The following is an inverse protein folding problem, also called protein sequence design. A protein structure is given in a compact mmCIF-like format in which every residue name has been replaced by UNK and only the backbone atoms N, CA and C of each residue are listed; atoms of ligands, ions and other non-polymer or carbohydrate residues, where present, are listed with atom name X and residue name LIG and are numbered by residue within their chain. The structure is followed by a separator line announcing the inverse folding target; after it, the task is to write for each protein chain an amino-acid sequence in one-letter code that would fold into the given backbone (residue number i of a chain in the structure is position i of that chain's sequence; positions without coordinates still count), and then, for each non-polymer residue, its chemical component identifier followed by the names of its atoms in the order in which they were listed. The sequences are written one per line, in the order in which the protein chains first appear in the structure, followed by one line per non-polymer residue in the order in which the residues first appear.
data_IF_694752131633
#
_entry.id   IF_694752131633
#
_cell.length_a   1.000
_cell.length_b   1.000
_cell.length_c   1.000
_cell.angle_alpha   90.00
_cell.angle_beta   90.00
_cell.angle_gamma   90.00
#
_symmetry.space_group_name_H-M   'P 1'
#
loop_
_entity.id
_entity.type
_entity.pdbx_description
1 polymer ?
#
# COMPACT_ATOMS: atom_id res chain seq x y z
N UNK A 1 -31.06 1.52 -14.76
CA UNK A 1 -30.18 0.91 -13.64
C UNK A 1 -28.93 0.55 -13.47
N UNK A 2 -28.17 1.46 -12.87
CA UNK A 2 -26.33 1.69 -13.66
C UNK A 2 -25.95 0.68 -11.92
N UNK A 3 -25.22 -0.15 -11.98
CA UNK A 3 -24.56 -1.06 -11.35
C UNK A 3 -23.65 -0.07 -10.55
N UNK A 4 -23.76 -0.31 -9.28
CA UNK A 4 -23.55 0.85 -7.94
C UNK A 4 -21.69 0.62 -7.61
N UNK A 5 -21.46 1.62 -7.71
CA UNK A 5 -20.48 1.65 -6.97
C UNK A 5 -20.23 1.13 -5.62
N UNK A 6 -19.08 0.52 -5.22
CA UNK A 6 -19.18 0.28 -3.95
C UNK A 6 -18.68 1.90 -2.93
N UNK A 7 -19.80 2.34 -2.13
CA UNK A 7 -19.48 4.08 -1.85
C UNK A 7 -18.97 3.98 -0.72
N UNK A 8 -18.39 3.24 0.21
CA UNK A 8 -17.93 3.49 1.26
C UNK A 8 -16.04 3.44 0.97
N UNK A 9 -15.33 3.00 -0.13
CA UNK A 9 -14.01 3.32 -0.27
C UNK A 9 -13.69 4.40 -1.08
N UNK A 10 -14.39 5.04 -1.88
CA UNK A 10 -14.17 6.63 -2.20
C UNK A 10 -14.54 7.49 -0.90
N UNK A 11 -15.51 7.32 -0.11
CA UNK A 11 -15.07 8.35 1.13
C UNK A 11 -13.77 7.91 2.04
N UNK A 12 -13.39 6.81 2.18
CA UNK A 12 -11.96 6.49 3.20
C UNK A 12 -10.97 6.99 2.15
N UNK A 13 -11.02 7.04 0.92
CA UNK A 13 -9.73 7.76 -0.07
C UNK A 13 -10.02 9.37 0.04
N UNK A 14 -11.40 9.85 0.15
CA UNK A 14 -11.69 11.49 0.27
C UNK A 14 -11.06 12.13 1.37
N UNK A 15 -11.12 11.23 3.10
CA UNK A 15 -11.20 11.93 4.18
C UNK A 15 -9.60 11.23 4.40
N UNK A 16 -9.23 10.19 4.06
CA UNK A 16 -7.43 10.53 4.10
C UNK A 16 -6.73 11.88 3.23
N UNK A 17 -7.31 11.79 1.99
CA UNK A 17 -6.68 13.05 1.05
C UNK A 17 -7.31 14.67 1.67
N UNK A 18 -8.19 14.55 2.59
CA UNK A 18 -8.57 15.94 3.79
C UNK A 18 -7.55 15.85 4.41
N UNK A 19 -7.69 15.23 4.94
CA UNK A 19 -6.98 14.76 6.36
C UNK A 19 -5.28 15.08 6.51
N UNK A 20 -4.83 14.85 5.13
CA UNK A 20 -3.16 15.14 4.90
C UNK A 20 -3.10 16.37 4.98
N UNK A 21 -4.10 17.28 4.60
CA UNK A 21 -3.99 19.05 4.90
C UNK A 21 -3.35 18.98 5.82
N UNK A 22 -4.07 18.51 7.06
CA UNK A 22 -4.08 19.39 7.85
C UNK A 22 -3.07 18.10 9.36
N UNK A 23 -2.24 17.07 8.26
CA UNK A 23 -1.60 16.22 9.52
C UNK A 23 0.10 16.52 8.24
N UNK A 24 0.82 17.68 9.10
CA UNK A 24 1.82 17.82 8.51
C UNK A 24 2.99 16.56 8.98
N UNK A 25 3.62 15.73 8.48
CA UNK A 25 4.60 14.85 8.55
C UNK A 25 3.79 13.29 8.34
N UNK A 26 2.29 13.84 7.91
CA UNK A 26 1.82 11.93 7.74
C UNK A 26 2.21 11.72 6.32
N UNK A 27 3.20 10.42 6.56
CA UNK A 27 4.25 9.89 5.81
C UNK A 27 3.03 9.01 5.10
N UNK A 28 1.80 8.35 5.27
CA UNK A 28 1.20 7.29 4.69
C UNK A 28 0.23 6.75 5.52
N UNK A 29 -0.93 5.76 5.22
CA UNK A 29 -2.07 5.37 5.47
C UNK A 29 -1.96 3.70 5.78
N UNK A 30 -2.66 3.05 6.78
CA UNK A 30 -2.21 1.96 6.75
C UNK A 30 -3.76 1.39 6.91
N UNK A 31 -4.27 0.86 6.43
CA UNK A 31 -5.63 0.78 6.23
C UNK A 31 -6.28 -0.59 5.66
N UNK A 32 -7.14 -1.79 5.74
CA UNK A 32 -7.18 -2.79 5.05
C UNK A 32 -7.53 -3.11 3.75
N UNK A 33 -6.98 -4.04 2.96
CA UNK A 33 -7.15 -4.44 1.64
C UNK A 33 -7.66 -3.94 0.69
N UNK A 34 -8.97 -2.79 1.09
CA UNK A 34 -10.07 -1.97 0.05
C UNK A 34 -9.05 -1.38 -0.64
N UNK A 35 -7.76 -0.47 -0.16
CA UNK A 35 -6.82 0.15 -1.13
C UNK A 35 -5.83 -0.68 -1.99
N UNK A 36 -6.53 -1.11 -2.85
CA UNK A 36 -5.69 -1.64 -4.13
C UNK A 36 -6.32 -0.24 -5.24
N UNK A 37 -5.66 -1.08 -6.50
CA UNK A 37 -6.13 -0.63 -8.09
C UNK A 37 -6.38 0.90 -7.84
N UNK A 38 -7.29 1.26 -8.48
CA UNK A 38 -6.97 3.06 -8.67
C UNK A 38 -7.20 3.54 -7.18
N UNK A 39 -7.79 3.18 -6.14
CA UNK A 39 -7.81 3.71 -4.70
C UNK A 39 -6.64 4.10 -4.12
N UNK A 40 -5.80 2.79 -4.47
CA UNK A 40 -3.88 2.96 -4.10
C UNK A 40 -3.34 4.24 -4.62
N UNK A 41 -3.75 3.87 -6.33
CA UNK A 41 -3.15 5.10 -6.89
C UNK A 41 -3.58 6.46 -6.67
N UNK A 42 -5.08 6.75 -6.07
CA UNK A 42 -4.96 8.15 -5.77
C UNK A 42 -4.34 8.27 -5.05
N UNK A 43 -4.40 7.91 -3.69
CA UNK A 43 -3.03 8.21 -2.52
C UNK A 43 -1.56 8.13 -2.89
N UNK A 44 -1.52 7.03 -3.90
CA UNK A 44 -0.06 7.25 -3.86
C UNK A 44 0.24 8.34 -4.73
N UNK A 45 -0.26 8.75 -5.70
CA UNK A 45 -0.45 10.10 -6.13
C UNK A 45 -0.09 11.39 -5.82
N UNK A 46 -0.36 11.04 -4.39
CA UNK A 46 -0.72 12.41 -3.32
C UNK A 46 0.63 11.95 -2.36
N UNK A 47 1.53 11.23 -2.62
CA UNK A 47 2.76 11.33 -2.01
C UNK A 47 2.53 10.18 -0.02
N UNK A 48 1.37 9.74 -0.49
CA UNK A 48 1.27 8.33 0.99
C UNK A 48 1.49 7.52 0.21
N UNK A 49 2.29 6.96 1.47
CA UNK A 49 2.90 5.61 1.56
C UNK A 49 1.37 4.56 1.84
N UNK A 50 0.60 3.67 1.17
CA UNK A 50 -0.38 3.04 1.26
C UNK A 50 0.44 1.63 1.66
N UNK A 51 -0.11 1.33 3.13
CA UNK A 51 0.22 -0.31 3.67
C UNK A 51 -1.03 -0.58 3.88
N UNK A 52 -1.35 -2.23 2.93
CA UNK A 52 -2.69 -2.59 3.48
C UNK A 52 -2.36 -4.19 2.74
N UNK A 53 -2.87 -5.20 3.27
CA UNK A 53 -2.65 -6.77 2.18
C UNK A 53 -2.76 -6.44 0.95
N UNK A 54 -2.54 -7.60 0.51
CA UNK A 54 -2.11 -7.90 -1.53
C UNK A 54 -3.98 -8.37 -1.52
N UNK A 55 -4.37 -7.50 -2.22
CA UNK A 55 -5.68 -8.19 -2.36
C UNK A 55 -5.15 -9.87 -2.77
N UNK A 56 -6.57 -10.55 -2.31
CA UNK A 56 -6.33 -11.95 -1.93
C UNK A 56 -6.26 -13.23 -3.35
N UNK A 57 -7.44 -12.36 -4.85
CA UNK A 57 -7.13 -13.10 -5.80
C UNK A 57 -6.08 -12.27 -6.55
N UNK A 58 -5.47 -11.72 -6.47
CA UNK A 58 -4.39 -11.05 -7.31
C UNK A 58 -3.23 -12.07 -7.92
N UNK A 59 -3.78 -12.67 -9.39
CA UNK A 59 -2.92 -13.93 -10.05
C UNK A 59 -1.38 -13.21 -10.29
N UNK A 60 -0.23 -14.01 -10.37
CA UNK A 60 0.80 -13.55 -11.22
C UNK A 60 0.74 -13.02 -12.25
N UNK A 61 1.68 -11.79 -12.69
CA UNK A 61 1.00 -11.53 -14.19
C UNK A 61 2.51 -11.00 -14.77
N UNK A 62 2.39 -11.21 -16.12
CA UNK A 62 4.02 -10.54 -16.50
C UNK A 62 4.54 -9.31 -16.77
N UNK A 63 5.38 -8.94 -16.26
CA UNK A 63 5.70 -7.48 -16.07
C UNK A 63 6.55 -7.02 -17.20
N UNK A 64 7.77 -6.93 -17.16
CA UNK A 64 8.99 -6.87 -18.37
C UNK A 64 9.89 -7.89 -18.58
N UNK A 65 10.65 -8.09 -19.73
CA UNK A 65 11.71 -8.97 -20.05
C UNK A 65 12.66 -7.98 -19.94
N UNK A 66 13.26 -8.00 -19.37
CA UNK A 66 15.02 -7.11 -19.08
C UNK A 66 16.32 -7.97 -19.87
N UNK A 67 16.75 -7.45 -20.62
CA UNK A 67 17.76 -6.79 -21.53
C UNK A 67 19.13 -6.22 -20.71
N UNK A 68 20.11 -7.30 -20.41
CA UNK A 68 21.61 -6.65 -20.33
C UNK A 68 22.30 -7.17 -20.66
N UNK A 69 23.03 -7.06 -21.94
CA UNK A 69 24.25 -7.73 -22.73
C UNK A 69 23.06 -9.32 -23.31
N UNK A 70 24.12 -9.71 -22.51
CA UNK A 70 23.87 -11.43 -23.00
C UNK A 70 22.40 -12.00 -21.79
N UNK A 71 22.84 -11.04 -20.89
CA UNK A 71 21.81 -11.59 -19.60
C UNK A 71 19.97 -10.99 -20.06
N UNK A 72 19.29 -12.41 -19.51
CA UNK A 72 17.96 -11.81 -19.61
C UNK A 72 17.08 -12.28 -18.39
N UNK A 73 16.03 -11.41 -18.46
CA UNK A 73 15.55 -11.60 -16.87
C UNK A 73 13.84 -11.20 -17.39
N UNK A 74 12.83 -12.34 -16.94
CA UNK A 74 11.51 -12.57 -16.87
C UNK A 74 11.14 -11.95 -16.08
N UNK A 75 10.64 -10.63 -15.77
CA UNK A 75 10.21 -10.53 -14.62
C UNK A 75 8.70 -10.27 -14.62
N UNK A 76 8.12 -10.81 -13.33
CA UNK A 76 6.46 -11.00 -12.56
C UNK A 76 6.54 -9.97 -12.01
N UNK A 77 5.19 -9.80 -11.98
CA UNK A 77 4.61 -9.38 -10.50
C UNK A 77 3.74 -10.21 -9.87
N UNK A 78 4.04 -10.81 -8.58
CA UNK A 78 3.58 -11.79 -7.86
C UNK A 78 3.81 -11.48 -5.91
N UNK A 79 2.58 -11.44 -5.37
CA UNK A 79 2.05 -11.47 -4.16
C UNK A 79 2.86 -9.35 -3.63
N UNK A 80 2.39 -9.12 -4.62
CA UNK A 80 2.69 -7.49 -4.16
C UNK A 80 4.22 -6.88 -4.95
N UNK A 81 4.60 -7.36 -5.36
CA UNK A 81 6.23 -7.47 -5.45
C UNK A 81 6.65 -8.02 -6.90
N UNK A 82 8.18 -7.12 -7.12
CA UNK A 82 8.74 -8.05 -8.46
C UNK A 82 9.03 -9.76 -8.12
N UNK A 83 8.71 -10.04 -8.94
CA UNK A 83 9.64 -11.40 -9.17
C UNK A 83 10.54 -11.72 -10.34
N UNK A 84 11.06 -12.76 -10.86
CA UNK A 84 12.11 -13.27 -11.58
C UNK A 84 11.93 -14.50 -12.01
N UNK A 85 11.24 -14.86 -13.32
CA UNK A 85 11.16 -16.34 -13.77
C UNK A 85 12.46 -17.02 -14.08
N UNK A 86 11.95 -17.70 -13.14
CA UNK A 86 13.77 -18.82 -13.30
C UNK A 86 13.40 -19.94 -13.24
N UNK A 87 13.98 -20.60 -14.33
CA UNK A 87 14.03 -22.27 -14.65
C UNK A 87 14.65 -23.20 -13.75
N UNK A 88 14.36 -24.38 -13.25
CA UNK A 88 15.08 -25.14 -12.44
C UNK A 88 14.74 -26.85 -12.74
N UNK A 89 15.57 -27.67 -13.58
CA UNK A 89 15.22 -28.78 -13.98
C UNK A 89 14.00 -29.22 -14.99
N UNK A 90 13.79 -27.82 -15.85
CA UNK A 90 12.85 -28.04 -16.53
C UNK A 90 10.53 -27.20 -16.28
N UNK A 91 11.14 -27.11 -15.28
CA UNK A 91 9.90 -26.43 -13.84
C UNK A 91 10.24 -24.71 -13.53
N UNK A 92 9.66 -24.24 -14.08
CA UNK A 92 9.74 -22.54 -13.88
C UNK A 92 9.27 -22.28 -12.43
N UNK A 93 9.62 -21.90 -12.12
CA UNK A 93 8.87 -20.71 -10.62
C UNK A 93 9.63 -19.26 -10.77
N UNK A 94 9.01 -18.66 -9.76
CA UNK A 94 8.94 -17.57 -9.58
C UNK A 94 9.95 -16.60 -8.02
N UNK A 95 10.36 -16.08 -8.19
CA UNK A 95 11.68 -16.03 -7.64
C UNK A 95 11.59 -14.44 -7.18
N UNK A 96 11.39 -14.06 -6.00
CA UNK A 96 10.87 -13.06 -5.56
C UNK A 96 12.31 -12.27 -5.81
N UNK A 97 12.85 -10.86 -6.34
CA UNK A 97 13.55 -10.04 -6.15
C UNK A 97 13.41 -9.21 -5.09
N UNK A 98 14.65 -8.87 -4.47
CA UNK A 98 15.22 -8.15 -3.47
C UNK A 98 14.78 -6.62 -3.94
N UNK A 99 14.15 -6.32 -3.20
CA UNK A 99 14.17 -4.66 -3.42
C UNK A 99 14.87 -3.95 -1.75
N UNK A 100 16.25 -2.91 -2.57
CA UNK A 100 17.11 -2.34 -1.72
C UNK A 100 16.80 -1.36 -1.20
N UNK A 101 15.64 -0.65 -2.30
CA UNK A 101 14.85 0.92 -1.53
C UNK A 101 13.88 1.37 -2.30
N UNK A 102 12.98 1.68 -1.22
CA UNK A 102 12.19 2.72 -1.61
C UNK A 102 12.36 3.86 -2.01
N UNK A 103 12.00 4.55 -2.98
CA UNK A 103 12.47 5.19 -3.83
C UNK A 103 10.78 6.91 -4.05
N UNK A 104 11.35 7.74 -2.83
CA UNK A 104 10.15 8.62 -3.77
C UNK A 104 10.59 9.63 -4.46
N UNK A 105 10.38 10.22 -5.45
CA UNK A 105 9.97 11.45 -6.18
C UNK A 105 8.43 12.25 -6.16
N UNK A 106 8.94 13.35 -5.34
CA UNK A 106 7.59 14.35 -5.45
C UNK A 106 7.98 15.08 -7.06
N UNK A 107 6.67 15.76 -7.41
CA UNK A 107 6.67 16.17 -8.43
C UNK A 107 5.26 17.17 -8.28
N UNK A 108 5.39 18.14 -9.63
CA UNK A 108 4.42 19.52 -8.98
C UNK A 108 2.70 19.46 -9.32
N UNK A 109 2.87 17.95 -9.88
CA UNK A 109 1.05 17.71 -9.98
C UNK A 109 1.23 16.03 -9.59
N UNK A 110 2.17 15.63 -8.98
CA UNK A 110 2.11 14.29 -8.19
C UNK A 110 3.20 13.80 -7.84
N UNK A 111 3.57 13.05 -6.80
CA UNK A 111 4.28 11.83 -6.37
C UNK A 111 4.98 10.90 -7.45
N UNK A 112 6.08 10.17 -7.55
CA UNK A 112 6.04 8.95 -7.46
C UNK A 112 7.14 8.10 -6.59
N UNK A 113 6.67 6.63 -7.23
CA UNK A 113 7.26 6.08 -5.97
C UNK A 113 7.98 4.67 -6.86
N UNK A 114 9.20 4.47 -6.58
CA UNK A 114 10.21 3.24 -7.29
C UNK A 114 10.43 2.42 -6.52
N UNK A 115 10.16 1.24 -6.96
CA UNK A 115 11.41 -0.06 -5.91
C UNK A 115 12.66 0.08 -6.88
N UNK A 116 14.04 0.16 -5.75
CA UNK A 116 15.03 -0.25 -6.63
C UNK A 116 15.35 -1.75 -6.43
N UNK A 117 15.35 -2.47 -7.21
CA UNK A 117 15.40 -4.08 -7.17
C UNK A 117 16.84 -4.10 -7.47
N UNK A 118 17.77 -4.95 -7.10
CA UNK A 118 19.20 -5.78 -7.49
C UNK A 118 18.77 -7.10 -7.63
N UNK A 119 18.48 -7.32 -9.10
CA UNK A 119 17.75 -8.55 -9.88
C UNK A 119 19.36 -9.98 -9.93
N UNK A 120 19.38 -10.47 -8.85
CA UNK A 120 20.80 -11.35 -8.28
C UNK A 120 21.12 -12.03 -9.54
N UNK A 121 22.26 -11.93 -10.50
CA UNK A 121 22.73 -12.65 -12.03
C UNK A 121 23.82 -12.91 -12.12
N UNK A 122 24.56 -14.18 -12.67
CA UNK A 122 26.07 -14.91 -12.00
C UNK A 122 26.82 -13.99 -13.06
N UNK A 123 25.70 -13.19 -14.40
CA UNK A 123 26.74 -12.67 -15.26
C UNK A 123 26.77 -11.14 -15.28
N UNK A 124 26.39 -10.54 -14.38
CA UNK A 124 25.91 -9.39 -13.60
C UNK A 124 27.81 -8.69 -13.10
N UNK A 125 27.94 -7.51 -12.70
CA UNK A 125 29.45 -7.34 -12.57
C UNK A 125 29.85 -7.99 -11.02
N UNK A 126 29.57 -8.95 -10.69
CA UNK A 126 29.41 -9.64 -8.82
C UNK A 126 28.20 -9.00 -8.33
N UNK A 127 27.85 -7.87 -8.25
CA UNK A 127 26.88 -7.10 -7.93
C UNK A 127 25.26 -7.24 -8.27
N UNK A 128 24.66 -8.11 -8.95
CA UNK A 128 23.84 -7.99 -9.82
C UNK A 128 23.42 -7.47 -10.98
N UNK A 129 22.06 -7.00 -11.49
CA UNK A 129 21.70 -5.70 -12.04
C UNK A 129 20.40 -5.18 -11.47
N UNK A 130 20.20 -3.63 -11.43
CA UNK A 130 20.15 -3.02 -10.84
C UNK A 130 18.74 -2.48 -11.89
N UNK A 131 17.96 -2.85 -11.59
CA UNK A 131 16.41 -2.58 -12.20
C UNK A 131 15.63 -0.97 -11.17
N UNK A 132 15.33 -0.08 -11.80
CA UNK A 132 14.15 0.24 -11.42
C UNK A 132 12.54 0.41 -11.58
N UNK A 133 11.98 -0.07 -10.59
CA UNK A 133 10.98 -0.29 -11.07
C UNK A 133 9.84 0.51 -10.84
N UNK A 134 8.46 1.57 -11.40
CA UNK A 134 7.44 2.19 -10.70
C UNK A 134 6.75 1.83 -9.56
N UNK A 135 6.06 1.85 -8.84
CA UNK A 135 5.48 1.41 -8.00
C UNK A 135 4.12 2.50 -7.35
N UNK A 136 2.79 1.79 -7.35
CA UNK A 136 1.93 2.28 -6.35
C UNK A 136 1.19 3.17 -7.41
N UNK A 137 1.79 3.43 -8.44
CA UNK A 137 0.76 4.65 -9.08
C UNK A 137 0.51 3.94 -11.10
N UNK A 138 -0.30 4.17 -11.55
CA UNK A 138 -0.93 3.82 -12.75
C UNK A 138 0.16 4.96 -13.61
N UNK A 139 0.58 4.21 -14.66
CA UNK A 139 1.36 5.07 -15.79
C UNK A 139 0.21 5.59 -17.16
N UNK A 140 -0.50 6.77 -17.19
CA UNK A 140 -0.92 6.86 -18.74
C UNK A 140 0.25 6.96 -19.42
N UNK A 141 0.21 7.05 -21.05
CA UNK A 141 1.04 7.54 -21.88
C UNK A 141 1.51 8.53 -21.75
N UNK A 142 1.52 9.77 -21.02
CA UNK A 142 1.93 10.99 -20.72
C UNK A 142 3.14 10.80 -19.81
N UNK A 143 2.74 9.75 -18.79
CA UNK A 143 3.23 9.43 -18.12
C UNK A 143 5.18 8.94 -18.22
N UNK A 144 5.12 8.11 -19.92
CA UNK A 144 6.04 7.72 -20.31
C UNK A 144 6.33 7.95 -21.09
N UNK A 145 7.85 9.09 -21.29
CA UNK A 145 8.63 9.46 -22.66
C UNK A 145 9.62 8.56 -22.73
N UNK A 146 9.72 7.38 -21.71
CA UNK A 146 11.14 6.28 -21.94
C UNK A 146 10.80 5.82 -23.02
N UNK A 147 12.11 5.81 -23.93
CA UNK A 147 11.87 4.75 -25.18
C UNK A 147 12.62 3.50 -25.03
N UNK A 148 12.30 2.34 -25.32
CA UNK A 148 12.81 1.09 -25.13
C UNK A 148 14.09 0.83 -25.50
N UNK A 149 15.58 1.02 -24.61
CA UNK A 149 16.78 0.92 -25.62
C UNK A 149 17.29 0.47 -26.55
N UNK A 150 16.24 -0.76 -26.59
CA UNK A 150 16.76 -2.14 -27.41
C UNK A 150 15.99 -1.97 -29.19
N UNK A 151 14.51 -1.50 -28.63
CA UNK A 151 13.69 -0.80 -29.61
C UNK A 151 13.83 0.15 -30.22
N UNK A 152 14.36 1.43 -29.29
CA UNK A 152 13.98 2.41 -30.07
C UNK A 152 12.12 3.01 -29.46
N UNK A 153 11.93 2.15 -29.70
CA UNK A 153 10.37 2.28 -29.49
C UNK A 153 9.32 3.17 -28.50
N UNK A 154 8.74 3.96 -28.29
CA UNK A 154 7.72 4.42 -27.12
C UNK A 154 7.58 3.38 -26.26
N UNK A 155 7.89 3.14 -24.62
CA UNK A 155 7.13 2.01 -24.26
C UNK A 155 5.71 2.32 -23.97
N UNK A 156 4.93 1.57 -24.12
CA UNK A 156 3.48 1.89 -23.52
C UNK A 156 3.06 2.39 -21.72
N UNK A 157 2.18 3.00 -21.81
CA UNK A 157 2.41 2.83 -20.37
C UNK A 157 1.05 1.84 -20.22
N UNK A 158 0.49 2.17 -18.22
CA UNK A 158 0.10 0.65 -17.77
C UNK A 158 -1.23 0.54 -18.33
N UNK A 159 -1.91 2.00 -18.67
CA UNK A 159 -3.68 2.16 -19.18
C UNK A 159 -3.58 1.34 -20.95
N UNK A 160 -2.62 1.66 -21.32
CA UNK A 160 -2.09 0.96 -22.81
C UNK A 160 -1.89 -0.41 -22.76
N UNK A 161 -1.56 -0.75 -21.32
CA UNK A 161 -1.16 -2.43 -21.49
C UNK A 161 -1.84 -3.25 -20.94
N UNK A 162 -3.22 -2.40 -20.27
CA UNK A 162 -4.40 -3.12 -19.81
C UNK A 162 -3.84 -3.95 -18.24
N UNK A 163 -2.78 -2.86 -17.64
CA UNK A 163 -1.82 -3.13 -16.58
C UNK A 163 -1.94 -2.27 -15.16
N UNK A 164 -2.59 -2.92 -14.53
CA UNK A 164 -2.79 -1.97 -13.15
C UNK A 164 -1.96 -2.20 -11.77
N UNK A 165 -0.93 -1.52 -12.01
CA UNK A 165 0.41 -1.48 -11.62
C UNK A 165 0.00 -1.82 -10.04
N UNK A 166 -0.31 -0.50 -9.64
CA UNK A 166 -1.13 -0.48 -8.17
C UNK A 166 -2.32 -1.32 -8.04
N UNK A 167 -2.79 -2.28 -8.67
CA UNK A 167 -3.35 -3.47 -8.07
C UNK A 167 -2.23 -4.67 -7.74
N UNK A 168 -1.24 -4.75 -9.34
CA UNK A 168 -0.08 -6.02 -9.14
C UNK A 168 0.90 -5.52 -8.05
N UNK A 169 1.62 -4.17 -7.52
CA UNK A 169 3.01 -3.77 -6.83
C UNK A 169 2.12 -3.24 -5.97
N UNK A 170 2.65 -3.19 -4.66
CA UNK A 170 2.76 -2.49 -3.16
C UNK A 170 3.91 -1.69 -2.73
N UNK A 171 3.36 -0.22 -2.62
CA UNK A 171 4.82 0.21 -1.82
C UNK A 171 5.78 -0.47 -1.07
N UNK A 172 4.53 -0.99 0.10
CA UNK A 172 5.65 -1.84 1.02
C UNK A 172 4.81 -3.07 1.13
N UNK A 173 5.70 -4.29 0.36
CA UNK A 173 5.26 -5.42 0.10
C UNK A 173 4.81 -6.18 1.37
N UNK A 174 3.91 -7.08 1.61
CA UNK A 174 3.31 -7.78 2.77
C UNK A 174 4.47 -8.80 3.39
N UNK A 175 5.03 -9.14 2.57
CA UNK A 175 6.28 -10.40 3.33
C UNK A 175 7.62 -9.49 3.39
N UNK A 176 7.35 -7.96 3.64
CA UNK A 176 8.92 -7.00 4.38
C UNK A 176 8.86 -6.71 5.58
N UNK A 177 9.86 -6.98 6.53
CA UNK A 177 10.03 -6.71 7.70
C UNK A 177 8.94 -5.03 7.82
N UNK A 178 8.99 -4.02 6.80
CA UNK A 178 8.66 -2.95 7.37
C UNK A 178 7.12 -2.67 7.18
N UNK A 179 6.41 -3.78 6.47
CA UNK A 179 5.35 -4.33 6.32
C UNK A 179 4.37 -4.78 7.88
N UNK A 180 5.44 -5.91 8.52
CA UNK A 180 4.80 -6.70 9.53
C UNK A 180 5.02 -5.55 10.65
N UNK A 181 5.85 -4.52 10.55
CA UNK A 181 6.23 -3.58 11.57
C UNK A 181 4.77 -2.33 11.16
N UNK A 182 4.50 -1.94 10.07
CA UNK A 182 3.86 -0.99 10.81
C UNK A 182 2.31 -1.42 10.25
N UNK A 183 1.42 -2.52 8.98
CA UNK A 183 0.72 -3.11 9.85
C UNK A 183 -0.18 -3.20 10.47
N UNK A 184 0.43 -3.54 11.79
CA UNK A 184 -0.50 -3.90 13.01
C UNK A 184 -0.81 -2.48 13.83
N UNK A 185 -0.28 -1.49 13.22
CA UNK A 185 -0.90 -0.03 13.80
C UNK A 185 -2.21 0.06 12.90
N UNK A 186 -2.65 -0.65 12.01
CA UNK A 186 -3.84 -0.11 11.50
C UNK A 186 -4.80 -0.47 12.53
N UNK A 187 -5.80 0.56 12.40
CA UNK A 187 -7.30 0.50 13.30
C UNK A 187 -7.90 0.03 12.99
N UNK A 188 -8.07 -1.14 13.71
CA UNK A 188 -9.24 -2.43 13.21
C UNK A 188 -10.73 -2.18 13.48
N UNK A 189 -11.08 -1.67 12.08
CA UNK A 189 -11.81 -1.04 11.54
C UNK A 189 -13.34 -1.81 12.01
N UNK A 190 -13.18 -3.30 11.55
CA UNK A 190 -14.04 -4.22 11.38
C UNK A 190 -14.37 -4.31 13.20
N UNK A 191 -13.41 -4.43 14.25
CA UNK A 191 -13.75 -4.72 15.79
C UNK A 191 -14.55 -3.78 15.97
N UNK A 192 -14.23 -2.50 15.59
CA UNK A 192 -14.98 -0.44 15.88
C UNK A 192 -16.69 -0.96 15.59
N UNK A 193 -16.75 -1.90 13.98
CA UNK A 193 -18.21 -1.87 13.51
C UNK A 193 -19.07 -3.26 14.11
N UNK A 194 -18.09 -4.10 14.72
CA UNK A 194 -18.79 -5.24 15.80
C UNK A 194 -18.98 -4.46 16.79
N UNK A 195 -18.02 -3.96 17.61
CA UNK A 195 -18.67 -2.98 18.60
C UNK A 195 -19.78 -1.57 18.49
N UNK A 196 -19.84 -1.45 17.63
CA UNK A 196 -21.06 -0.42 17.37
C UNK A 196 -22.03 -1.40 17.28
N UNK A 197 -22.14 -2.19 16.56
CA UNK A 197 -23.36 -3.59 16.38
C UNK A 197 -23.40 -3.96 17.60
N UNK A 198 -23.26 -4.22 18.38
CA UNK A 198 -23.27 -5.10 19.67
C UNK A 198 -23.43 -3.66 20.47
N UNK A 199 -23.28 -2.68 20.62
CA UNK A 199 -23.56 -1.37 21.87
C UNK A 199 -25.00 -1.17 20.80
N UNK A 200 -25.77 -1.51 19.83
CA UNK A 200 -27.09 -1.17 19.56
C UNK A 200 -28.06 -2.59 20.15
N UNK A 201 -29.11 -2.24 20.12
CA UNK A 201 -30.48 -3.16 20.90
C UNK A 201 -30.53 -3.93 19.62
N UNK A 202 -30.48 -5.33 20.34
CA UNK A 202 -30.71 -6.13 19.22
C UNK A 202 -29.98 -5.94 18.25
N UNK A 203 -29.05 -5.79 17.93
CA UNK A 203 -27.64 -5.60 16.49
C UNK A 203 -28.11 -4.12 15.88
N UNK A 204 -29.53 -3.85 15.92
CA UNK A 204 -30.43 -2.57 15.47
C UNK A 204 -29.98 -1.19 15.32
N UNK A 205 -29.77 -0.72 14.28
CA UNK A 205 -29.71 0.97 14.73
C UNK A 205 -31.36 1.45 15.51
N UNK A 206 -31.33 1.89 16.36
CA UNK A 206 -32.48 2.25 17.31
C UNK A 206 -33.04 3.93 16.97
N UNK A 207 -33.16 4.00 15.52
CA UNK A 207 -33.11 5.66 14.83
C UNK A 207 -33.33 4.91 13.48
N UNK A 208 -34.79 6.01 13.33
CA UNK A 208 -35.02 5.91 11.92
C UNK A 208 -35.06 7.63 11.18
N UNK A 209 -34.33 6.52 9.68
CA UNK A 209 -33.93 8.08 9.20
C UNK A 209 -32.58 8.67 9.15
N UNK A 210 -31.88 8.33 7.67
CA UNK A 210 -30.95 8.91 7.57
C UNK A 210 -29.92 9.84 8.82
N UNK A 211 -30.28 10.99 8.74
CA UNK A 211 -29.90 12.18 10.04
C UNK A 211 -29.78 11.82 11.18
N UNK A 212 -30.63 10.73 11.38
CA UNK A 212 -30.80 10.55 12.95
C UNK A 212 -29.70 9.32 12.92
N UNK A 213 -29.67 8.30 12.22
CA UNK A 213 -28.57 7.43 12.49
C UNK A 213 -26.92 7.64 12.28
N UNK A 214 -26.65 9.13 11.51
CA UNK A 214 -25.73 9.27 11.12
C UNK A 214 -25.09 9.87 12.60
N UNK A 215 -25.90 10.69 13.71
CA UNK A 215 -25.82 10.81 14.92
C UNK A 215 -25.46 9.97 15.58
N UNK A 216 -25.95 8.92 15.84
CA UNK A 216 -25.74 7.77 16.32
C UNK A 216 -24.45 7.56 16.09
N UNK A 217 -24.00 6.98 15.11
CA UNK A 217 -22.73 6.69 14.39
C UNK A 217 -21.28 7.49 15.19
N UNK A 218 -21.77 9.19 14.95
CA UNK A 218 -20.91 10.46 15.32
C UNK A 218 -20.61 10.01 16.88
N UNK A 219 -21.57 9.76 17.42
CA UNK A 219 -21.42 9.75 19.01
C UNK A 219 -21.14 8.37 19.61
N UNK A 220 -20.66 7.52 18.65
CA UNK A 220 -19.95 6.82 19.19
C UNK A 220 -18.71 6.05 18.86
N UNK A 221 -18.61 7.05 17.76
CA UNK A 221 -17.37 7.36 17.04
C UNK A 221 -16.30 8.39 18.03
N UNK A 222 -17.06 9.37 18.69
CA UNK A 222 -16.48 10.06 19.62
C UNK A 222 -16.69 10.29 21.09
N UNK A 223 -17.39 8.64 21.46
CA UNK A 223 -16.74 8.32 22.62
C UNK A 223 -15.98 7.50 22.55
N UNK A 224 -15.48 6.42 21.25
CA UNK A 224 -14.74 5.44 21.36
C UNK A 224 -12.76 5.93 21.03
N UNK A 225 -12.99 7.57 19.89
CA UNK A 225 -11.47 8.17 19.80
C UNK A 225 -11.53 8.90 21.39
N UNK A 226 -12.39 9.24 22.26
CA UNK A 226 -12.29 9.97 23.76
C UNK A 226 -11.64 8.63 24.52
N UNK A 227 -12.20 7.60 24.74
CA UNK A 227 -11.89 6.37 25.51
C UNK A 227 -10.03 6.00 24.56
N UNK A 228 -10.08 5.61 23.50
CA UNK A 228 -8.67 5.43 22.64
C UNK A 228 -7.60 6.84 23.78
N UNK A 229 -7.83 8.02 23.68
CA UNK A 229 -7.28 9.20 23.76
C UNK A 229 -7.09 9.05 25.28
N UNK A 230 -8.04 8.72 26.08
CA UNK A 230 -8.05 8.33 27.97
C UNK A 230 -6.78 7.39 28.16
N UNK A 231 -6.85 6.30 27.59
CA UNK A 231 -6.01 4.93 27.71
C UNK A 231 -4.30 5.08 27.06
N UNK A 232 -4.15 5.88 25.88
CA UNK A 232 -2.67 6.26 25.23
C UNK A 232 -2.46 7.48 26.10
N UNK A 233 -3.22 8.34 27.28
CA UNK A 233 -2.39 9.16 27.62
C UNK A 233 -1.92 8.27 29.00
N UNK A 234 -3.15 7.40 29.89
CA UNK A 234 -2.51 6.57 30.92
C UNK A 234 -1.70 6.05 30.90
N UNK A 235 -1.17 5.12 28.86
CA UNK A 235 -0.31 4.29 29.07
C UNK A 235 1.25 5.16 28.84
N UNK A 236 1.41 6.33 27.95
CA UNK A 236 2.35 7.17 28.23
C UNK A 236 2.92 7.72 29.61
N UNK A 237 1.91 7.86 30.71
CA UNK A 237 2.40 8.65 31.71
C UNK A 237 2.88 7.34 32.42
N UNK A 238 2.41 5.80 32.12
CA UNK A 238 3.14 4.80 33.23
C UNK A 238 4.21 4.84 32.68
N UNK A 239 4.71 4.63 31.18
CA UNK A 239 5.95 4.44 30.87
C UNK A 239 7.02 5.69 31.34
N UNK A 240 6.49 7.12 31.07
CA UNK A 240 7.32 8.23 31.85
C UNK A 240 7.57 8.23 33.24
N UNK A 241 6.84 7.55 33.98
CA UNK A 241 6.90 7.12 35.35
C UNK A 241 7.69 6.48 35.99
N UNK A 242 8.50 5.66 35.21
CA UNK A 242 9.47 5.18 35.49
C UNK A 242 11.24 5.09 35.40
N UNK A 243 11.25 5.88 36.41
CA UNK A 243 13.00 6.27 36.34
C UNK A 243 13.70 5.11 37.25
N UNK A 244 15.02 4.71 36.66
CA UNK A 244 15.16 3.07 37.27
C UNK A 244 15.37 3.21 38.46
N UNK A 245 15.19 2.56 39.26
CA UNK A 245 15.85 1.56 40.84
C UNK A 245 17.32 1.86 40.24
N UNK A 246 18.09 2.21 40.73
CA UNK A 246 19.51 2.51 41.32
C UNK A 246 19.60 1.13 42.34
N UNK A 247 20.01 -0.24 41.83
CA UNK A 247 20.50 -0.93 42.65
C UNK A 247 22.06 -0.98 43.37
N UNK A 248 22.05 -0.21 44.01
CA UNK A 248 23.54 -0.23 44.65
C UNK A 248 23.49 -1.57 46.25
N UNK A 249 24.26 -2.84 45.60
CA UNK A 249 24.97 -2.83 46.91
C UNK A 249 26.19 -3.58 46.40
#
# INVERSE_FOLDING_TARGET
MAPGVPQQDAVAVRAFTALRTHLPGCMGVVYDGVFCGVRRDALARQGLLVINYQHGSARPRTYELLRYGRCRHDLWCEQGRIAERLLDDGTSFLASVPVTRLEHREGSDKSRWYHLLRIPCRHGDGSGHVHRVQVGIITTPDDRHSRDPSTGKRRPGDTERDFHRAEHLQQIPQHTRAHQLAYPYRSDSESVHNQFDQSLWNQRMISYGLERQKVYVLGFALAHNATSRRIHHERHRRTAGTPGSQAKT
#
